data_IF_271437319340
#
_entry.id   IF_271437319340
#
_cell.length_a   1.000
_cell.length_b   1.000
_cell.length_c   1.000
_cell.angle_alpha   90.00
_cell.angle_beta   90.00
_cell.angle_gamma   90.00
#
_symmetry.space_group_name_H-M   'P 1'
#
loop_
_entity.id
_entity.type
_entity.pdbx_description
1 polymer ?
#
# COMPACT_ATOMS: atom_id res chain seq x y z
N UNK A 1 4.93 5.05 25.30
CA UNK A 1 5.15 5.84 24.58
C UNK A 1 5.41 5.00 22.83
N UNK A 2 4.66 6.06 22.00
CA UNK A 2 4.16 5.23 21.01
C UNK A 2 5.95 5.69 19.99
N UNK A 3 5.89 4.45 19.39
CA UNK A 3 7.45 4.54 18.42
C UNK A 3 7.00 4.59 16.73
N UNK A 4 7.22 6.11 15.58
CA UNK A 4 7.20 5.91 14.57
C UNK A 4 8.51 4.87 13.93
N UNK A 5 7.94 4.08 12.92
CA UNK A 5 8.89 3.85 11.79
C UNK A 5 8.33 3.97 10.50
N UNK A 6 9.87 4.99 9.83
CA UNK A 6 9.74 5.30 8.76
C UNK A 6 10.34 4.53 7.69
N UNK A 7 9.99 3.91 6.31
CA UNK A 7 10.53 3.20 5.43
C UNK A 7 11.00 4.14 4.05
N UNK A 8 12.08 3.96 3.96
CA UNK A 8 12.60 4.80 3.12
C UNK A 8 13.44 4.06 1.76
N UNK A 9 13.70 4.46 0.77
CA UNK A 9 14.86 4.20 -0.35
C UNK A 9 14.55 4.47 -2.40
N UNK A 10 15.21 3.95 -2.76
CA UNK A 10 14.50 4.08 -4.10
C UNK A 10 13.47 3.72 -4.53
N UNK A 11 12.94 3.87 -5.79
CA UNK A 11 11.18 3.95 -6.01
C UNK A 11 11.33 2.51 -6.83
N UNK A 12 10.32 1.87 -6.27
CA UNK A 12 10.63 0.15 -7.35
C UNK A 12 11.29 -0.95 -6.14
N UNK A 13 12.34 -0.51 -5.17
CA UNK A 13 13.01 -1.14 -3.67
C UNK A 13 11.85 -2.50 -3.42
N UNK A 14 10.54 -2.29 -3.60
CA UNK A 14 9.76 -3.26 -2.72
C UNK A 14 9.11 -3.13 -1.72
N UNK A 15 9.46 -1.45 -1.08
CA UNK A 15 9.09 -1.05 0.14
C UNK A 15 7.38 -0.99 0.63
N UNK A 16 6.38 -1.27 -0.57
CA UNK A 16 5.08 -1.35 -0.63
C UNK A 16 4.61 -2.85 -0.27
N UNK A 17 5.25 -4.07 -0.99
CA UNK A 17 5.36 -5.07 -1.03
C UNK A 17 6.10 -5.48 0.76
N UNK A 18 6.77 -4.86 1.33
CA UNK A 18 7.37 -4.97 2.48
C UNK A 18 6.60 -4.91 3.86
N UNK A 19 5.43 -3.62 3.46
CA UNK A 19 4.82 -3.29 4.14
C UNK A 19 3.71 -3.91 4.17
N UNK A 20 2.96 -4.57 3.23
CA UNK A 20 2.37 -5.42 3.20
C UNK A 20 2.38 -6.89 3.36
N UNK A 21 3.58 -7.47 3.94
CA UNK A 21 3.92 -8.74 4.12
C UNK A 21 3.89 -8.20 6.05
N UNK A 22 4.22 -7.32 6.41
CA UNK A 22 4.21 -7.30 7.81
C UNK A 22 3.18 -6.81 8.21
N UNK A 23 2.01 -6.20 7.52
CA UNK A 23 0.61 -6.43 7.80
C UNK A 23 0.44 -7.87 7.86
N UNK A 24 0.60 -8.43 6.84
CA UNK A 24 -0.10 -9.94 6.78
C UNK A 24 1.09 -10.85 8.08
N UNK A 25 1.62 -10.25 8.65
CA UNK A 25 2.53 -11.13 9.75
C UNK A 25 1.70 -10.65 11.30
N UNK A 26 1.32 -9.49 11.03
CA UNK A 26 0.56 -8.64 12.34
C UNK A 26 -1.02 -9.26 12.44
N UNK A 27 -1.49 -9.02 11.52
CA UNK A 27 -3.12 -9.64 11.25
C UNK A 27 -3.30 -11.23 11.72
N UNK A 28 -2.08 -12.00 11.00
CA UNK A 28 -1.94 -13.38 11.73
C UNK A 28 -1.67 -13.78 13.34
N UNK A 29 -0.88 -12.65 14.18
CA UNK A 29 -0.73 -12.54 15.23
C UNK A 29 -1.81 -12.22 16.09
N UNK A 30 -3.27 -11.65 15.34
CA UNK A 30 -4.34 -11.34 16.03
C UNK A 30 -4.61 -10.04 16.23
N UNK A 31 -3.62 -9.71 15.59
CA UNK A 31 -3.44 -7.67 15.70
C UNK A 31 -4.46 -6.96 15.03
N UNK A 32 -5.39 -6.49 14.63
CA UNK A 32 -5.76 -5.44 13.89
C UNK A 32 -5.33 -4.60 13.51
N UNK A 33 -5.52 -4.49 12.04
CA UNK A 33 -4.54 -3.36 11.31
C UNK A 33 -5.03 -2.48 10.40
N UNK A 34 -5.17 -1.01 10.79
CA UNK A 34 -5.58 0.11 9.73
C UNK A 34 -4.79 0.67 8.84
N UNK A 35 -4.91 1.50 7.94
CA UNK A 35 -4.81 2.04 7.03
C UNK A 35 -4.84 1.69 5.20
N UNK A 36 -3.95 1.91 4.49
CA UNK A 36 -4.32 2.19 2.89
C UNK A 36 -2.47 1.90 2.05
N UNK A 37 -2.72 1.70 1.52
CA UNK A 37 -1.26 1.96 0.61
C UNK A 37 -2.03 2.61 -1.04
N UNK A 38 -1.03 3.08 -1.62
CA UNK A 38 -1.45 3.36 -3.17
C UNK A 38 -1.11 2.34 -3.97
N UNK A 39 -2.08 1.87 -5.08
CA UNK A 39 -1.61 0.99 -6.00
C UNK A 39 -1.40 1.59 -7.66
N UNK A 40 -0.41 1.21 -8.33
CA UNK A 40 -0.06 1.95 -9.42
C UNK A 40 -1.29 1.17 -10.02
N UNK A 41 -2.04 2.07 -11.01
CA UNK A 41 -2.91 1.72 -12.14
C UNK A 41 -2.64 1.50 -13.78
N UNK A 42 -2.46 1.19 -14.43
CA UNK A 42 -1.94 1.02 -15.86
C UNK A 42 -2.75 0.48 -17.03
N UNK A 43 -3.19 1.04 -17.92
CA UNK A 43 -3.78 0.48 -19.06
C UNK A 43 -2.89 0.29 -20.40
N UNK A 44 -2.62 -0.78 -20.15
CA UNK A 44 -1.44 -1.22 -20.84
C UNK A 44 -0.31 -0.86 -20.65
N UNK A 45 0.78 -0.22 -21.90
CA UNK A 45 1.99 0.12 -21.13
C UNK A 45 1.97 1.25 -20.67
N UNK A 46 0.97 2.12 -20.36
CA UNK A 46 0.87 3.61 -19.97
C UNK A 46 0.32 3.24 -18.88
N UNK A 47 1.04 4.66 -17.66
CA UNK A 47 0.23 4.45 -16.24
C UNK A 47 -1.04 5.94 -16.37
N UNK A 48 -2.30 5.23 -15.71
CA UNK A 48 -3.01 5.96 -16.41
C UNK A 48 -3.50 6.89 -14.57
N UNK A 49 -2.88 6.01 -13.55
CA UNK A 49 -2.99 6.76 -11.79
C UNK A 49 -2.68 5.90 -11.46
N UNK A 50 -3.62 6.08 -9.61
CA UNK A 50 -3.55 5.31 -8.95
C UNK A 50 -4.61 5.16 -7.71
N UNK A 51 -5.09 3.99 -7.12
CA UNK A 51 -5.69 3.57 -5.94
C UNK A 51 -5.74 3.66 -4.75
N UNK A 52 -6.37 4.21 -3.81
CA UNK A 52 -6.12 3.81 -3.04
C UNK A 52 -7.01 2.39 -2.33
N UNK A 53 -5.80 1.25 -1.44
CA UNK A 53 -6.44 -0.05 -1.66
C UNK A 53 -5.97 0.24 0.20
N UNK A 54 -7.06 -0.54 0.51
CA UNK A 54 -6.59 -0.48 2.48
C UNK A 54 -6.11 -1.60 2.59
N UNK A 55 -6.00 -1.70 3.71
CA UNK A 55 -5.30 -2.99 4.15
C UNK A 55 -6.42 -4.34 4.31
N UNK A 56 -7.36 -4.00 4.34
CA UNK A 56 -8.70 -4.55 4.48
C UNK A 56 -9.29 -5.00 3.10
N UNK A 57 -8.74 -4.91 1.76
CA UNK A 57 -8.86 -5.07 0.29
C UNK A 57 -9.66 -3.81 0.13
N UNK A 58 -10.77 -2.55 0.43
CA UNK A 58 -11.03 -2.38 -0.03
C UNK A 58 -10.63 -1.27 -1.15
N UNK A 59 -11.15 -0.79 -2.07
CA UNK A 59 -10.36 -0.04 -3.13
C UNK A 59 -10.82 1.22 -3.82
N UNK A 60 -10.42 2.17 -4.05
CA UNK A 60 -10.86 3.09 -4.49
C UNK A 60 -9.84 4.10 -4.97
N UNK A 61 -10.97 5.20 -6.18
CA UNK A 61 -9.86 5.86 -7.25
C UNK A 61 -9.07 7.00 -6.18
N UNK A 62 -7.79 7.37 -5.97
CA UNK A 62 -7.06 7.88 -5.64
C UNK A 62 -6.96 9.39 -6.68
N UNK A 63 -6.16 9.08 -7.50
CA UNK A 63 -5.94 10.20 -8.60
C UNK A 63 -6.20 9.72 -10.25
N UNK A 64 -6.63 9.39 -11.05
CA UNK A 64 -7.23 8.95 -12.52
C UNK A 64 -6.80 9.94 -12.94
N UNK A 65 -6.06 10.26 -14.30
CA UNK A 65 -6.42 10.96 -15.46
C UNK A 65 -7.28 10.23 -16.69
N UNK A 66 -8.73 11.05 -16.75
CA UNK A 66 -9.19 10.70 -18.20
C UNK A 66 -9.25 10.46 -18.96
#
# INVERSE_FOLDING_TARGET
>A
MIKHVFLTGPPGVGKTTLVQKACDVIVSSGVSVEGFYTQEVREGRRRVGFDVVTVTGQRGNLSRVR
#
